data_IF_947519350362
#
_entry.id   IF_947519350362
#
_cell.length_a   1.000
_cell.length_b   1.000
_cell.length_c   1.000
_cell.angle_alpha   90.00
_cell.angle_beta   90.00
_cell.angle_gamma   90.00
#
_symmetry.space_group_name_H-M   'P 1'
#
loop_
_entity.id
_entity.type
_entity.pdbx_description
1 polymer ?
#
# COMPACT_ATOMS: atom_id res chain seq x y z
N UNK A 1 -1.18 -21.73 62.93
CA UNK A 1 -1.20 -20.23 62.28
C UNK A 1 -0.45 -20.10 60.80
N UNK A 2 -1.20 -20.26 59.69
CA UNK A 2 -0.34 -20.58 58.29
C UNK A 2 -0.31 -18.82 57.89
N UNK A 3 1.29 -18.65 57.46
CA UNK A 3 1.39 -17.31 57.10
C UNK A 3 1.39 -16.99 55.67
N UNK A 4 0.26 -16.45 54.78
CA UNK A 4 0.36 -16.25 53.67
C UNK A 4 1.31 -15.32 53.13
N UNK A 5 2.18 -15.79 52.44
CA UNK A 5 2.99 -14.71 51.45
C UNK A 5 2.58 -13.86 50.67
N UNK A 6 3.13 -12.84 50.81
CA UNK A 6 2.13 -11.37 49.83
C UNK A 6 3.31 -12.18 48.20
N UNK A 7 1.85 -11.80 47.36
CA UNK A 7 1.74 -12.06 46.17
C UNK A 7 2.34 -11.16 44.77
N UNK A 8 3.36 -11.57 44.49
CA UNK A 8 3.92 -10.61 43.48
C UNK A 8 2.95 -9.99 42.15
N UNK A 9 2.94 -8.36 42.66
CA UNK A 9 2.06 -7.63 41.63
C UNK A 9 3.01 -7.26 40.31
N UNK A 10 1.76 -8.34 39.41
CA UNK A 10 2.92 -8.24 37.80
C UNK A 10 2.83 -6.70 37.34
N UNK A 11 3.15 -5.82 37.29
CA UNK A 11 3.88 -4.67 36.88
C UNK A 11 2.98 -4.39 35.15
N UNK A 12 1.95 -3.99 35.03
CA UNK A 12 1.37 -4.47 33.76
C UNK A 12 1.84 -3.63 32.84
N UNK A 13 3.02 -3.67 32.41
CA UNK A 13 4.17 -2.57 31.30
C UNK A 13 2.79 -2.37 30.61
N UNK A 14 2.35 -1.08 30.45
CA UNK A 14 1.50 -0.30 29.43
C UNK A 14 2.07 -0.21 28.19
N UNK A 15 1.86 -1.54 26.67
CA UNK A 15 2.36 -1.18 26.00
C UNK A 15 2.33 -0.40 25.19
N UNK A 16 3.14 0.74 25.00
CA UNK A 16 2.90 1.98 24.11
C UNK A 16 2.57 1.58 22.63
N UNK A 17 1.63 1.83 22.08
CA UNK A 17 1.86 1.60 20.94
C UNK A 17 2.21 3.41 20.13
N UNK A 18 3.28 2.87 19.79
CA UNK A 18 4.02 4.21 19.33
C UNK A 18 3.33 4.66 17.78
N UNK A 19 3.00 5.91 17.90
CA UNK A 19 2.45 6.66 16.90
C UNK A 19 3.39 6.04 15.59
N UNK A 20 2.04 6.01 14.73
CA UNK A 20 2.65 5.86 13.05
C UNK A 20 3.28 7.01 12.65
N UNK A 21 4.70 6.96 12.38
CA UNK A 21 5.27 8.21 11.80
C UNK A 21 4.74 8.73 10.55
N UNK A 22 4.38 10.45 11.13
CA UNK A 22 2.91 10.82 10.57
C UNK A 22 3.34 11.35 9.31
N UNK A 23 4.96 11.65 9.06
CA UNK A 23 6.06 11.72 7.80
C UNK A 23 6.40 10.45 7.05
N UNK A 24 5.68 10.53 5.93
CA UNK A 24 6.30 9.17 5.25
C UNK A 24 7.50 10.13 3.70
N UNK A 25 8.83 8.90 4.17
CA UNK A 25 9.95 9.79 3.06
C UNK A 25 9.30 9.42 1.60
N UNK A 26 9.32 10.94 0.96
CA UNK A 26 9.14 11.04 -0.67
C UNK A 26 9.65 9.51 -1.42
N UNK A 27 11.10 9.02 -1.00
CA UNK A 27 11.22 7.46 -1.80
C UNK A 27 10.50 6.46 -1.38
N UNK A 28 9.59 6.54 -0.21
CA UNK A 28 8.76 5.40 0.11
C UNK A 28 7.33 5.75 -0.67
N UNK A 29 7.33 6.59 -0.87
CA UNK A 29 6.10 7.28 -1.56
C UNK A 29 6.02 6.46 -3.35
N UNK A 30 7.13 7.09 -3.65
CA UNK A 30 7.93 6.44 -5.05
C UNK A 30 7.56 4.76 -5.16
N UNK A 31 8.46 4.66 -3.96
CA UNK A 31 8.31 2.86 -4.23
C UNK A 31 7.24 2.25 -4.03
N UNK A 32 6.09 3.07 -3.16
CA UNK A 32 4.69 2.00 -3.28
C UNK A 32 4.19 2.21 -4.87
N UNK A 33 4.04 3.62 -5.46
CA UNK A 33 4.05 3.87 -6.36
C UNK A 33 4.15 2.63 -7.54
N UNK A 34 5.68 2.95 -8.11
CA UNK A 34 5.71 1.99 -8.42
C UNK A 34 5.82 0.61 -8.61
N UNK A 35 5.49 0.07 -7.46
CA UNK A 35 4.62 -1.47 -7.02
C UNK A 35 3.34 -1.38 -7.38
N UNK A 36 2.31 -0.67 -7.06
CA UNK A 36 0.96 -0.67 -7.49
C UNK A 36 1.11 -0.61 -9.09
N UNK A 37 2.16 0.51 -9.96
CA UNK A 37 2.22 0.86 -11.20
C UNK A 37 2.25 -0.49 -11.57
N UNK A 38 3.64 -1.56 -11.67
CA UNK A 38 3.67 -2.91 -11.79
C UNK A 38 2.98 -3.54 -11.73
N UNK A 39 1.87 -3.36 -10.51
CA UNK A 39 0.60 -4.30 -10.63
C UNK A 39 -0.68 -4.19 -11.49
N UNK A 40 -0.61 -2.87 -11.43
CA UNK A 40 -1.74 -2.58 -12.40
C UNK A 40 -1.44 -2.92 -14.29
N UNK A 41 -0.55 -3.00 -14.61
CA UNK A 41 0.31 -3.26 -15.63
C UNK A 41 0.06 -4.75 -15.80
N UNK A 42 0.63 -5.59 -14.63
CA UNK A 42 0.12 -7.29 -14.53
C UNK A 42 -1.24 -7.30 -14.65
N UNK A 43 -1.81 -6.51 -14.42
CA UNK A 43 -3.76 -6.87 -14.62
C UNK A 43 -3.77 -6.62 -15.85
N UNK A 44 -3.40 -5.18 -16.29
CA UNK A 44 -3.58 -5.38 -18.21
C UNK A 44 -3.18 -6.23 -18.94
N UNK A 45 -2.67 -7.26 -19.04
CA UNK A 45 -1.29 -8.08 -19.15
C UNK A 45 -2.55 -9.46 -19.25
N UNK A 46 -3.12 -9.27 -17.97
CA UNK A 46 -3.94 -10.57 -17.54
C UNK A 46 -3.26 -12.01 -17.02
N UNK A 47 -2.45 -11.57 -16.09
CA UNK A 47 -1.15 -11.72 -15.36
C UNK A 47 -1.55 -11.67 -13.99
N UNK A 48 -2.32 -12.50 -13.12
CA UNK A 48 -2.81 -11.61 -12.01
C UNK A 48 -2.14 -12.30 -10.58
N UNK A 49 -1.57 -14.12 -11.62
CA UNK A 49 -1.09 -14.84 -10.37
C UNK A 49 0.12 -14.97 -9.34
N UNK A 50 0.86 -13.85 -9.51
CA UNK A 50 1.94 -13.29 -8.88
C UNK A 50 1.50 -12.43 -8.01
N UNK A 51 -0.35 -11.98 -7.66
CA UNK A 51 -0.48 -10.10 -6.89
C UNK A 51 -0.80 -10.63 -5.86
N UNK A 52 -0.26 -9.71 -4.55
CA UNK A 52 -0.82 -10.02 -3.06
C UNK A 52 -1.89 -8.76 -3.36
N UNK A 53 -3.17 -9.09 -3.57
CA UNK A 53 -4.35 -8.23 -3.37
C UNK A 53 -4.00 -7.51 -1.88
N UNK A 54 -3.93 -8.44 -0.98
CA UNK A 54 -4.19 -7.47 0.83
C UNK A 54 -2.86 -6.58 0.41
N UNK A 55 -1.25 -6.73 -0.02
CA UNK A 55 -0.33 -5.75 0.03
C UNK A 55 -0.54 -4.60 -0.94
N UNK A 56 -0.92 -4.64 -1.90
CA UNK A 56 -1.66 -3.69 -3.33
C UNK A 56 -2.77 -2.88 -2.07
N UNK A 57 -3.47 -3.31 -1.40
CA UNK A 57 -4.16 -2.35 -0.96
C UNK A 57 -4.45 -1.80 0.26
N UNK A 58 -3.06 -2.23 0.90
CA UNK A 58 -2.41 -1.76 2.19
C UNK A 58 -1.77 -0.34 1.51
N UNK A 59 -1.09 -0.80 0.49
CA UNK A 59 0.33 0.05 0.16
C UNK A 59 -0.75 1.29 -0.63
N UNK A 60 -2.11 1.43 -1.43
CA UNK A 60 -3.09 2.43 -1.81
C UNK A 60 -3.18 3.17 -0.51
N UNK A 61 -3.78 2.65 0.52
CA UNK A 61 -4.97 3.12 1.51
C UNK A 61 -3.60 3.67 2.39
N UNK A 62 -2.63 3.16 2.17
CA UNK A 62 -0.99 4.21 2.92
C UNK A 62 -1.17 5.64 2.38
N UNK A 63 -0.72 5.72 1.00
CA UNK A 63 -0.47 6.42 0.22
C UNK A 63 -1.60 7.77 0.82
N UNK A 64 -3.06 7.39 0.48
CA UNK A 64 -4.42 8.26 0.85
C UNK A 64 -4.06 8.75 1.81
N UNK A 65 -4.09 7.81 3.08
CA UNK A 65 -3.56 8.05 4.54
C UNK A 65 -2.35 9.70 4.89
N UNK A 66 -1.77 9.20 3.82
CA UNK A 66 -0.21 10.02 4.04
C UNK A 66 -0.68 11.59 3.25
N UNK A 67 -1.87 11.77 2.74
CA UNK A 67 -2.47 13.00 1.90
C UNK A 67 -1.57 13.03 0.24
N UNK A 68 -1.20 11.37 -0.24
CA UNK A 68 -0.61 11.13 -1.59
C UNK A 68 -1.80 11.25 -2.45
N UNK A 69 -2.91 10.87 -2.31
CA UNK A 69 -4.25 10.41 -3.38
C UNK A 69 -4.23 11.39 -4.27
N UNK A 70 -3.36 12.69 -4.97
CA UNK A 70 -3.61 12.91 -5.92
C UNK A 70 -2.75 12.58 -7.01
N UNK A 71 -1.41 11.56 -6.46
CA UNK A 71 -0.40 11.57 -7.23
C UNK A 71 -0.99 9.89 -7.44
N UNK A 72 -1.32 9.48 -6.66
CA UNK A 72 -1.89 7.91 -6.63
C UNK A 72 -3.20 7.93 -8.23
N UNK A 73 -4.12 8.91 -8.20
CA UNK A 73 -5.04 9.33 -8.88
C UNK A 73 -5.00 9.52 -10.67
N UNK A 74 -3.84 10.55 -10.69
CA UNK A 74 -3.16 11.11 -11.72
C UNK A 74 -2.43 9.76 -12.47
N UNK A 75 -1.21 8.77 -11.85
CA UNK A 75 -0.56 7.88 -12.06
C UNK A 75 -1.17 6.39 -12.71
N UNK A 76 -2.32 6.49 -11.74
CA UNK A 76 -3.96 5.31 -12.34
C UNK A 76 -3.98 5.92 -13.94
N UNK A 77 -4.11 7.31 -13.46
CA UNK A 77 -5.00 7.56 -15.06
C UNK A 77 -3.91 7.59 -16.24
N UNK A 78 -2.78 7.77 -16.32
CA UNK A 78 -1.94 8.02 -16.96
C UNK A 78 -1.43 7.11 -17.58
N UNK A 79 -1.76 5.71 -16.36
CA UNK A 79 -1.23 4.13 -16.70
C UNK A 79 -1.96 3.79 -17.53
N UNK A 80 -3.19 3.62 -17.58
CA UNK A 80 -4.64 3.37 -18.40
C UNK A 80 -4.45 3.91 -19.36
N UNK A 81 -4.81 5.12 -19.22
CA UNK A 81 -4.43 5.51 -20.94
C UNK A 81 -3.33 5.07 -21.69
N UNK A 82 -2.21 5.14 -21.25
CA UNK A 82 -0.99 4.73 -21.91
C UNK A 82 -1.15 3.41 -22.48
N UNK A 83 -1.86 2.70 -21.75
CA UNK A 83 -2.40 1.40 -22.14
C UNK A 83 -3.12 1.07 -23.02
N UNK A 84 -4.18 2.34 -22.83
CA UNK A 84 -5.41 1.75 -23.82
C UNK A 84 -5.07 2.54 -25.01
N UNK A 85 -4.20 3.70 -25.49
CA UNK A 85 -3.55 4.34 -26.56
C UNK A 85 -2.79 3.28 -27.10
N UNK A 86 -1.61 2.62 -26.75
CA UNK A 86 -1.19 1.40 -27.29
C UNK A 86 -1.91 0.16 -27.64
N UNK A 87 -2.79 -0.22 -27.16
CA UNK A 87 -4.02 -1.44 -27.40
C UNK A 87 -4.71 -0.96 -28.57
N UNK A 88 -5.26 0.35 -28.50
CA UNK A 88 -6.24 0.61 -29.54
C UNK A 88 -5.86 1.27 -30.90
N UNK A 89 -4.95 2.05 -30.55
CA UNK A 89 -4.00 2.51 -31.49
C UNK A 89 -3.35 1.69 -32.49
N UNK A 90 -3.19 0.44 -32.48
CA UNK A 90 -3.27 -0.74 -33.27
C UNK A 90 -4.79 -1.37 -33.97
N UNK A 91 -5.75 -1.19 -33.02
CA UNK A 91 -6.73 -1.79 -33.91
C UNK A 91 -7.53 -0.69 -34.88
N UNK A 92 -7.40 0.76 -34.68
CA UNK A 92 -7.68 1.91 -35.76
C UNK A 92 -6.38 1.49 -37.20
N UNK A 93 -5.53 0.95 -37.42
CA UNK A 93 -4.58 1.00 -38.07
C UNK A 93 -4.42 -0.24 -39.31
N UNK A 94 -5.11 -1.29 -38.81
CA UNK A 94 -5.76 -2.71 -39.55
C UNK A 94 -6.98 -2.28 -40.52
#
# INVERSE_FOLDING_TARGET
MSNLKPGNKKDHQKMRIRAFPMTMDERYVENIWQLLKNAIQEIQKKNNSGLSFEELYRNAYTMVLHKHGERLYSGLRDVVTHHLENKVGYLVLC
#
